data_IF_797766113698
#
_entry.id   IF_797766113698
#
_cell.length_a   1.000
_cell.length_b   1.000
_cell.length_c   1.000
_cell.angle_alpha   90.00
_cell.angle_beta   90.00
_cell.angle_gamma   90.00
#
_symmetry.space_group_name_H-M   'P 1'
#
loop_
_entity.id
_entity.type
_entity.pdbx_description
1 polymer ?
#
# COMPACT_ATOMS: atom_id res chain seq x y z
N UNK A 1 -6.68 -7.09 -26.01
CA UNK A 1 -6.02 -7.79 -24.96
C UNK A 1 -5.39 -6.73 -24.04
N UNK A 2 -4.90 -5.63 -24.67
CA UNK A 2 -4.33 -4.31 -23.99
C UNK A 2 -5.21 -4.39 -22.70
N UNK A 3 -6.52 -3.86 -22.44
CA UNK A 3 -6.97 -3.50 -21.49
C UNK A 3 -7.13 -4.98 -20.40
N UNK A 4 -8.07 -5.87 -21.01
CA UNK A 4 -7.63 -7.32 -20.24
C UNK A 4 -6.23 -7.78 -19.47
N UNK A 5 -5.53 -6.77 -19.93
CA UNK A 5 -3.85 -7.66 -19.19
C UNK A 5 -3.68 -6.27 -18.13
N UNK A 6 -4.18 -5.14 -18.75
CA UNK A 6 -4.29 -3.69 -17.74
C UNK A 6 -5.53 -4.30 -16.32
N UNK A 7 -6.02 -4.23 -16.58
CA UNK A 7 -7.64 -4.51 -15.37
C UNK A 7 -6.89 -5.86 -14.95
N UNK A 8 -6.16 -6.94 -15.36
CA UNK A 8 -5.70 -8.14 -14.40
C UNK A 8 -4.53 -7.50 -13.75
N UNK A 9 -3.97 -6.29 -14.08
CA UNK A 9 -2.52 -6.12 -13.85
C UNK A 9 -3.20 -4.82 -12.06
N UNK A 10 -4.15 -4.03 -12.47
CA UNK A 10 -4.98 -3.08 -11.58
C UNK A 10 -5.54 -4.58 -10.14
N UNK A 11 -6.04 -5.73 -10.64
CA UNK A 11 -6.79 -5.87 -9.91
C UNK A 11 -5.73 -6.79 -8.66
N UNK A 12 -4.48 -7.13 -9.52
CA UNK A 12 -3.30 -8.00 -8.97
C UNK A 12 -3.07 -6.92 -8.06
N UNK A 13 -2.38 -5.65 -8.07
CA UNK A 13 -2.26 -4.69 -7.27
C UNK A 13 -2.78 -4.45 -5.97
N UNK A 14 -4.48 -4.33 -6.20
CA UNK A 14 -5.27 -4.29 -5.16
C UNK A 14 -5.73 -5.85 -4.61
N UNK A 15 -5.36 -7.20 -4.81
CA UNK A 15 -5.68 -7.89 -4.02
C UNK A 15 -4.07 -8.07 -3.23
N UNK A 16 -2.91 -7.73 -3.69
CA UNK A 16 -1.65 -7.86 -3.12
C UNK A 16 -1.67 -6.93 -1.79
N UNK A 17 -2.15 -5.87 -2.61
CA UNK A 17 -2.15 -4.76 -1.47
C UNK A 17 -2.71 -4.78 -0.03
N UNK A 18 -4.54 -5.80 -0.59
CA UNK A 18 -5.22 -6.28 1.14
C UNK A 18 -4.75 -7.10 1.55
N UNK A 19 -4.18 -8.34 0.99
CA UNK A 19 -3.38 -9.22 1.35
C UNK A 19 -2.23 -8.95 2.13
N UNK A 20 -0.75 -8.37 1.82
CA UNK A 20 0.08 -7.56 2.56
C UNK A 20 -0.11 -6.38 4.04
N UNK A 21 -1.56 -6.03 3.91
CA UNK A 21 -2.26 -5.18 4.98
C UNK A 21 -0.74 -4.21 4.95
N UNK A 22 -0.48 -3.30 4.04
CA UNK A 22 -0.11 -2.36 3.96
C UNK A 22 -0.75 -1.19 4.78
N UNK A 23 -1.70 -0.82 4.82
CA UNK A 23 -2.43 0.15 5.24
C UNK A 23 -2.24 -0.54 7.13
N UNK A 24 -2.67 -1.09 7.89
CA UNK A 24 -2.34 -0.76 9.06
C UNK A 24 -1.35 -1.08 9.69
N UNK A 25 -0.28 -1.73 8.62
CA UNK A 25 1.25 -1.49 8.92
C UNK A 25 1.94 -0.27 9.21
N UNK A 26 1.25 0.98 7.95
CA UNK A 26 1.48 2.16 7.82
C UNK A 26 1.04 3.05 8.90
N UNK A 27 -0.30 2.78 9.83
CA UNK A 27 -1.17 3.60 10.37
C UNK A 27 -0.29 2.90 12.11
N UNK A 28 0.33 1.46 12.20
CA UNK A 28 1.22 1.07 13.16
C UNK A 28 2.61 2.29 13.50
N UNK A 29 3.38 2.44 12.45
CA UNK A 29 4.15 3.33 12.20
C UNK A 29 3.75 4.37 12.60
N UNK A 30 2.69 5.64 12.36
CA UNK A 30 1.90 6.55 12.45
C UNK A 30 2.23 6.64 13.79
N UNK A 31 1.31 5.34 14.69
CA UNK A 31 1.31 5.33 16.16
C UNK A 31 2.23 5.33 16.73
N UNK A 32 3.65 5.04 16.48
CA UNK A 32 4.96 4.68 17.03
C UNK A 32 5.71 5.97 17.03
N UNK A 33 5.84 6.62 16.11
CA UNK A 33 5.91 7.55 16.31
C UNK A 33 5.49 9.01 17.20
N UNK A 34 3.95 8.82 16.85
CA UNK A 34 3.11 9.65 17.81
C UNK A 34 2.95 9.29 19.14
N UNK A 35 3.37 8.17 19.64
CA UNK A 35 3.78 7.66 20.67
C UNK A 35 4.87 8.09 21.49
N UNK A 36 6.08 8.01 20.72
CA UNK A 36 7.39 8.94 20.84
C UNK A 36 7.65 10.45 21.25
N UNK A 37 6.76 10.91 20.58
CA UNK A 37 6.65 12.31 20.21
C UNK A 37 6.02 13.04 21.84
N UNK A 38 5.03 11.77 22.43
CA UNK A 38 3.93 11.70 23.45
C UNK A 38 4.92 11.40 24.45
N UNK A 39 5.78 11.01 24.28
CA UNK A 39 6.71 10.66 25.58
C UNK A 39 8.11 11.79 25.79
N UNK A 40 8.96 12.30 24.56
CA UNK A 40 9.47 13.55 24.91
C UNK A 40 8.73 14.44 25.21
N UNK A 41 7.59 15.07 25.30
CA UNK A 41 6.46 15.92 26.11
C UNK A 41 6.24 15.67 27.77
N UNK A 42 6.22 14.45 27.99
CA UNK A 42 5.45 14.04 29.10
C UNK A 42 6.60 14.43 30.52
N UNK A 43 6.01 15.54 31.42
CA UNK A 43 6.49 16.16 32.39
C UNK A 43 6.92 15.08 33.54
N UNK A 44 6.11 14.00 33.61
CA UNK A 44 6.14 12.92 34.62
C UNK A 44 7.25 12.11 34.11
N UNK A 45 8.19 11.94 32.93
CA UNK A 45 8.97 10.89 33.01
C UNK A 45 10.40 11.78 33.09
N UNK A 46 11.71 10.95 34.00
CA UNK A 46 12.83 11.36 33.85
C UNK A 46 12.90 11.64 32.70
N UNK A 47 15.10 12.12 32.45
CA UNK A 47 15.33 11.98 31.55
C UNK A 47 16.38 10.66 30.79
N UNK A 48 16.25 9.77 31.56
CA UNK A 48 17.00 8.45 31.01
C UNK A 48 15.26 7.39 30.46
N UNK A 49 14.66 7.81 31.42
CA UNK A 49 12.87 6.97 30.48
C UNK A 49 12.67 7.74 29.09
N UNK A 50 12.83 9.01 29.18
CA UNK A 50 12.58 9.66 27.78
C UNK A 50 13.39 9.32 26.77
N UNK A 51 14.99 9.39 27.27
CA UNK A 51 15.61 8.52 25.75
C UNK A 51 15.37 6.98 25.57
N UNK A 52 15.38 6.22 26.89
CA UNK A 52 14.73 4.96 26.79
C UNK A 52 13.76 4.95 25.50
N UNK A 53 11.97 5.46 26.19
CA UNK A 53 11.25 5.80 25.15
C UNK A 53 11.84 5.77 23.39
N UNK A 54 12.43 7.01 23.39
CA UNK A 54 12.71 7.20 21.93
C UNK A 54 13.40 6.39 21.22
N UNK A 55 14.44 5.80 22.19
CA UNK A 55 15.37 4.76 21.13
C UNK A 55 14.92 3.67 20.74
N UNK A 56 13.88 3.03 21.64
CA UNK A 56 12.90 1.93 21.71
C UNK A 56 11.94 2.29 20.32
N UNK A 57 11.20 3.74 20.30
CA UNK A 57 10.33 4.06 19.39
C UNK A 57 11.04 4.05 18.45
N UNK A 58 12.48 4.64 17.94
CA UNK A 58 13.50 4.36 16.59
C UNK A 58 13.45 3.08 16.02
N UNK A 59 14.06 2.02 16.88
CA UNK A 59 14.33 0.81 16.49
C UNK A 59 12.63 0.18 16.11
N UNK A 60 12.12 0.55 16.62
CA UNK A 60 10.33 0.31 15.90
C UNK A 60 10.04 0.61 14.74
N UNK A 61 10.32 1.92 14.72
CA UNK A 61 10.37 2.68 13.20
C UNK A 61 11.08 1.84 12.36
N UNK A 62 12.52 1.83 12.23
CA UNK A 62 13.29 0.67 11.26
C UNK A 62 12.91 -0.22 10.85
N UNK A 63 12.50 -1.17 11.74
CA UNK A 63 11.50 -2.46 11.56
C UNK A 63 9.93 -2.36 10.87
N UNK A 64 9.50 -1.09 11.71
CA UNK A 64 7.80 -0.50 10.55
C UNK A 64 8.56 -0.34 8.88
N UNK A 65 9.82 0.31 8.64
CA UNK A 65 10.43 0.75 7.54
C UNK A 65 10.92 -0.22 6.82
N UNK A 66 11.47 -1.47 7.43
CA UNK A 66 11.94 -2.43 6.34
C UNK A 66 10.82 -3.23 6.17
N UNK A 67 9.45 -3.85 6.60
CA UNK A 67 8.17 -4.15 6.74
C UNK A 67 7.47 -3.67 5.89
N UNK A 68 7.32 -2.00 6.00
CA UNK A 68 6.55 -1.48 4.35
C UNK A 68 7.29 -1.45 3.12
N UNK A 69 8.55 -1.12 3.45
CA UNK A 69 9.83 -1.32 2.09
C UNK A 69 9.39 -2.68 1.37
N UNK A 70 9.67 -3.93 2.29
CA UNK A 70 9.22 -5.00 1.57
C UNK A 70 8.40 -5.47 0.66
N UNK A 71 6.76 -5.28 1.78
CA UNK A 71 5.63 -5.33 0.91
C UNK A 71 5.47 -4.25 -0.06
N UNK A 72 5.69 -3.17 -0.47
CA UNK A 72 6.09 -2.31 -1.17
C UNK A 72 6.03 -3.21 -2.59
N UNK A 73 7.69 -3.18 -2.47
CA UNK A 73 8.27 -3.69 -3.62
C UNK A 73 7.16 -5.57 -3.67
N UNK A 74 7.06 -6.40 -2.98
CA UNK A 74 6.02 -7.28 -3.48
C UNK A 74 5.20 -6.45 -4.38
N UNK A 75 4.25 -6.16 -3.88
CA UNK A 75 2.87 -5.58 -4.60
C UNK A 75 3.66 -4.89 -5.99
N UNK A 76 4.25 -4.17 -6.19
CA UNK A 76 5.06 -4.05 -7.27
C UNK A 76 5.29 -4.98 -8.26
N UNK A 77 6.12 -5.83 -7.78
CA UNK A 77 6.29 -7.38 -8.41
C UNK A 77 4.60 -8.18 -8.76
N UNK A 78 4.19 -8.26 -8.16
CA UNK A 78 2.97 -8.58 -7.97
C UNK A 78 2.01 -8.04 -9.13
N UNK A 79 1.87 -6.42 -9.21
CA UNK A 79 1.24 -6.02 -9.96
C UNK A 79 1.92 -6.33 -11.50
N UNK A 80 3.48 -6.13 -11.39
CA UNK A 80 3.78 -6.33 -12.98
C UNK A 80 3.76 -7.65 -13.69
N UNK A 81 3.70 -9.13 -12.72
CA UNK A 81 3.73 -10.03 -13.23
C UNK A 81 2.65 -10.43 -14.30
N UNK A 82 1.66 -10.04 -14.16
CA UNK A 82 0.22 -10.03 -15.37
C UNK A 82 0.84 -9.22 -16.62
N UNK A 83 1.51 -8.05 -16.61
CA UNK A 83 2.50 -7.24 -17.92
C UNK A 83 3.45 -8.03 -17.97
N UNK A 84 4.53 -8.75 -17.59
CA UNK A 84 5.10 -9.59 -17.82
C UNK A 84 5.10 -10.58 -18.43
N UNK A 85 4.53 -11.34 -18.02
CA UNK A 85 3.63 -12.35 -18.49
C UNK A 85 2.77 -12.50 -19.61
N UNK A 86 2.22 -11.81 -19.87
CA UNK A 86 1.19 -11.37 -20.72
C UNK A 86 2.15 -11.15 -22.31
N UNK A 87 3.09 -10.24 -21.99
CA UNK A 87 4.29 -10.17 -23.02
C UNK A 87 4.93 -11.25 -23.50
N UNK A 88 5.81 -11.76 -22.50
CA UNK A 88 6.42 -13.10 -22.84
C UNK A 88 5.54 -14.05 -23.44
N UNK A 89 4.31 -14.68 -23.27
CA UNK A 89 3.44 -14.85 -23.77
C UNK A 89 3.06 -14.20 -25.63
N UNK A 90 3.39 -12.89 -25.73
CA UNK A 90 3.25 -12.68 -27.10
C UNK A 90 1.42 -12.02 -27.09
N UNK A 91 0.57 -11.68 -25.94
CA UNK A 91 -0.54 -11.42 -25.66
C UNK A 91 -0.72 -10.20 -26.07
N UNK A 92 0.55 -9.13 -25.23
CA UNK A 92 0.17 -7.81 -25.17
C UNK A 92 1.25 -7.26 -24.88
N UNK A 93 2.09 -6.12 -25.80
CA UNK A 93 3.38 -5.46 -25.54
C UNK A 93 3.28 -4.44 -24.34
N UNK A 94 4.18 -4.81 -23.55
CA UNK A 94 4.69 -4.19 -22.23
C UNK A 94 4.20 -2.62 -22.25
N UNK A 95 4.61 -2.30 -23.41
CA UNK A 95 5.01 -0.75 -23.91
C UNK A 95 3.48 -0.55 -24.65
N UNK A 96 2.79 -0.73 -25.14
CA UNK A 96 1.10 -0.72 -25.26
C UNK A 96 0.21 -0.76 -23.75
N UNK A 97 0.81 -1.41 -22.95
CA UNK A 97 -0.32 -1.72 -21.64
C UNK A 97 0.20 -0.56 -20.63
N UNK A 98 1.59 -0.19 -20.56
CA UNK A 98 1.66 0.81 -20.17
C UNK A 98 1.14 2.10 -20.40
N UNK A 99 1.62 2.07 -21.31
CA UNK A 99 1.05 3.76 -22.25
C UNK A 99 -0.67 4.01 -22.25
N UNK A 100 -1.48 2.74 -22.39
CA UNK A 100 -2.99 2.41 -21.71
C UNK A 100 -3.11 3.47 -20.29
N UNK A 101 -2.13 2.37 -19.40
CA UNK A 101 -2.30 2.84 -17.90
C UNK A 101 -2.24 4.12 -17.45
N UNK A 102 -1.04 4.45 -18.03
CA UNK A 102 -0.65 6.01 -17.69
C UNK A 102 -1.55 7.05 -18.75
N UNK A 103 -2.97 6.80 -19.02
CA UNK A 103 -3.80 7.30 -19.64
C UNK A 103 -4.02 8.27 -18.23
N UNK A 104 -4.92 9.79 -18.84
CA UNK A 104 -5.13 10.60 -17.42
C UNK A 104 -6.63 9.63 -17.51
N UNK A 105 -7.34 9.42 -18.32
CA UNK A 105 -8.95 9.47 -18.68
C UNK A 105 -9.52 7.59 -17.57
N UNK A 106 -8.25 6.77 -18.22
CA UNK A 106 -7.89 5.59 -17.12
C UNK A 106 -7.38 5.46 -15.91
N UNK A 107 -6.85 6.49 -15.53
CA UNK A 107 -6.28 6.81 -13.91
C UNK A 107 -7.08 7.16 -13.13
N UNK A 108 -8.61 8.63 -14.07
CA UNK A 108 -9.78 8.67 -13.11
C UNK A 108 -10.72 7.85 -13.28
N UNK A 109 -11.00 7.53 -14.33
CA UNK A 109 -11.64 6.44 -14.05
C UNK A 109 -11.13 4.76 -13.42
N UNK A 110 -10.18 4.33 -13.40
CA UNK A 110 -10.11 3.11 -12.40
C UNK A 110 -10.16 3.75 -10.75
N UNK A 111 -9.74 5.21 -10.58
CA UNK A 111 -9.74 5.87 -9.45
C UNK A 111 -10.97 6.06 -8.75
N UNK A 112 -11.98 6.64 -9.29
CA UNK A 112 -13.62 6.56 -9.15
C UNK A 112 -14.42 5.13 -8.78
N UNK A 113 -13.41 4.05 -9.98
CA UNK A 113 -14.56 3.20 -9.79
C UNK A 113 -14.06 2.14 -8.50
N UNK A 114 -12.51 2.34 -7.89
CA UNK A 114 -12.20 1.49 -6.58
C UNK A 114 -12.63 2.28 -5.39
N UNK A 115 -12.92 3.95 -5.62
CA UNK A 115 -13.67 4.09 -4.32
C UNK A 115 -14.74 3.65 -3.99
N UNK A 116 -15.84 3.95 -5.55
CA UNK A 116 -17.24 3.87 -5.80
C UNK A 116 -17.18 1.92 -5.33
N UNK A 117 -16.44 1.02 -5.30
CA UNK A 117 -16.74 -0.28 -5.26
C UNK A 117 -16.36 -0.13 -3.52
N UNK A 118 -15.39 0.14 -3.07
CA UNK A 118 -14.84 0.70 -1.60
C UNK A 118 -15.94 1.01 -1.14
N UNK A 119 -16.59 1.94 -1.07
CA UNK A 119 -17.53 2.52 -0.53
C UNK A 119 -19.19 1.84 -0.16
N UNK A 120 -19.64 1.30 -1.50
CA UNK A 120 -20.51 0.25 -1.45
C UNK A 120 -20.51 -1.03 -0.94
N UNK A 121 -19.02 -1.79 -0.58
CA UNK A 121 -18.32 -2.59 0.38
C UNK A 121 -19.06 -2.51 1.69
N UNK A 122 -18.61 -1.43 2.02
CA UNK A 122 -19.12 -0.48 3.74
C UNK A 122 -20.53 -0.43 3.47
N UNK A 123 -21.21 -0.07 2.67
CA UNK A 123 -22.48 0.12 2.63
C UNK A 123 -22.59 -0.99 3.13
N UNK A 124 -22.93 -2.27 2.30
CA UNK A 124 -23.07 -3.86 2.06
C UNK A 124 -22.81 -4.38 3.49
N UNK A 125 -22.20 -4.08 4.28
CA UNK A 125 -21.60 -4.63 5.22
C UNK A 125 -22.31 -3.97 6.64
N UNK A 126 -22.54 -2.86 6.75
CA UNK A 126 -23.37 -2.57 7.62
C UNK A 126 -24.70 -2.39 8.01
N UNK A 127 -25.41 -2.94 6.82
CA UNK A 127 -26.42 -3.40 6.48
C UNK A 127 -27.07 -4.89 7.28
N UNK A 128 -25.65 -5.91 7.86
CA UNK A 128 -25.80 -6.82 8.25
C UNK A 128 -25.13 -6.41 9.81
#
# INVERSE_FOLDING_TARGET
MIVAVGLTAVVAFVLALVALRLIPTAISAINIASAAVAAMRDPSLNEEARETAVQRASLRLFGCFGQILWRFLTILAISAAPILTANALGLAETEAVTAWLLRWDVIIILSVSLIALWYLKGRVWTLK
#
